data_IF_471277146490
#
_entry.id   IF_471277146490
#
_cell.length_a   1.000
_cell.length_b   1.000
_cell.length_c   1.000
_cell.angle_alpha   90.00
_cell.angle_beta   90.00
_cell.angle_gamma   90.00
#
_symmetry.space_group_name_H-M   'P 1'
#
loop_
_entity.id
_entity.type
_entity.pdbx_description
1 polymer ?
#
# COMPACT_ATOMS: atom_id res chain seq x y z
N UNK A 1 19.69 5.15 41.76
CA UNK A 1 19.65 6.45 40.52
C UNK A 1 20.19 5.99 39.53
N UNK A 2 19.24 5.30 38.67
CA UNK A 2 19.88 4.75 37.30
C UNK A 2 19.13 5.96 36.34
N UNK A 3 20.85 6.38 35.63
CA UNK A 3 20.49 7.61 34.66
C UNK A 3 19.94 6.35 33.39
N UNK A 4 19.04 7.16 33.15
CA UNK A 4 18.19 7.05 31.61
C UNK A 4 19.33 7.54 30.97
N UNK A 5 20.05 6.64 30.51
CA UNK A 5 20.78 6.84 29.05
C UNK A 5 20.16 6.92 27.41
N UNK A 6 18.94 7.87 27.45
CA UNK A 6 18.12 8.01 25.98
C UNK A 6 19.87 8.84 25.39
N UNK A 7 20.42 8.86 25.27
CA UNK A 7 21.35 8.93 23.71
C UNK A 7 20.94 8.81 22.83
N UNK A 8 20.02 10.62 22.32
CA UNK A 8 19.65 10.26 20.72
C UNK A 8 20.80 10.18 19.86
N UNK A 9 20.26 8.54 18.78
CA UNK A 9 21.33 8.38 17.74
C UNK A 9 21.60 9.36 16.88
N UNK A 10 22.98 10.17 17.04
CA UNK A 10 22.91 11.55 15.96
C UNK A 10 23.24 10.55 14.71
N UNK A 11 22.07 11.04 13.19
CA UNK A 11 22.39 10.42 11.86
C UNK A 11 23.84 10.49 11.30
N UNK A 12 24.02 9.43 10.42
CA UNK A 12 25.05 9.49 9.66
C UNK A 12 25.18 10.07 8.90
N UNK A 13 24.05 11.07 8.51
CA UNK A 13 23.32 11.59 7.53
C UNK A 13 24.09 12.73 7.16
N UNK A 14 24.62 13.42 8.71
CA UNK A 14 24.97 14.75 9.35
C UNK A 14 26.82 14.72 9.00
N UNK A 15 27.09 13.69 9.14
CA UNK A 15 28.76 13.40 9.08
C UNK A 15 29.84 14.00 8.06
N UNK A 16 29.05 14.35 7.03
CA UNK A 16 29.37 15.12 5.98
C UNK A 16 29.06 16.50 5.33
N UNK A 17 30.06 16.74 4.77
CA UNK A 17 29.70 18.25 4.31
C UNK A 17 29.03 18.02 3.13
N UNK A 18 27.57 18.09 2.83
CA UNK A 18 26.87 17.87 1.65
C UNK A 18 26.84 19.46 0.87
N UNK A 19 27.18 20.25 1.28
CA UNK A 19 27.12 21.33 0.26
C UNK A 19 27.93 21.43 -0.96
N UNK A 20 28.86 20.64 -0.99
CA UNK A 20 29.62 21.00 -2.04
C UNK A 20 30.14 19.48 -2.86
N UNK A 21 29.07 18.50 -2.19
CA UNK A 21 28.72 17.35 -3.17
C UNK A 21 28.10 17.09 -4.76
N UNK A 22 28.29 16.69 -5.77
CA UNK A 22 28.01 16.94 -6.93
C UNK A 22 26.74 16.00 -6.69
N UNK A 23 25.46 16.30 -7.47
CA UNK A 23 24.24 15.17 -7.49
C UNK A 23 24.63 13.63 -7.69
N UNK A 24 25.46 13.68 -8.63
CA UNK A 24 25.60 11.54 -8.47
C UNK A 24 26.57 11.35 -7.09
N UNK A 25 27.68 12.21 -6.41
CA UNK A 25 28.12 11.54 -5.09
C UNK A 25 27.23 12.05 -4.13
N UNK A 26 26.35 12.98 -3.97
CA UNK A 26 25.33 13.15 -2.98
C UNK A 26 24.15 11.58 -3.09
N UNK A 27 23.48 11.13 -4.27
CA UNK A 27 22.75 10.33 -4.28
C UNK A 27 23.85 8.76 -3.49
N UNK A 28 24.31 8.55 -4.72
CA UNK A 28 25.70 7.68 -3.71
C UNK A 28 25.72 7.65 -2.42
N UNK A 29 26.01 8.52 -1.79
CA UNK A 29 26.11 8.79 -0.44
C UNK A 29 24.91 8.36 0.31
N UNK A 30 23.72 9.09 -0.19
CA UNK A 30 22.40 8.90 0.27
C UNK A 30 22.26 6.68 0.50
N UNK A 31 22.41 6.46 -1.03
CA UNK A 31 22.60 5.31 -1.21
C UNK A 31 23.65 4.23 -0.34
N UNK A 32 24.62 4.91 -0.05
CA UNK A 32 25.62 4.19 0.95
C UNK A 32 24.95 4.53 2.08
N UNK A 33 24.19 5.45 2.87
CA UNK A 33 23.46 5.50 4.25
C UNK A 33 21.97 4.78 4.17
N UNK A 34 21.80 4.36 3.58
CA UNK A 34 20.92 3.19 3.11
C UNK A 34 19.52 3.91 2.70
N UNK A 35 19.42 4.79 2.02
CA UNK A 35 18.58 5.67 1.68
C UNK A 35 18.34 4.35 0.18
N UNK A 36 16.98 3.74 -0.13
CA UNK A 36 16.47 2.83 -1.29
C UNK A 36 16.61 3.81 -2.25
N UNK A 37 17.69 3.38 -3.59
CA UNK A 37 17.74 4.02 -4.61
C UNK A 37 17.08 5.23 -5.24
N UNK A 38 15.65 5.03 -5.37
CA UNK A 38 14.66 5.67 -5.71
C UNK A 38 14.17 6.88 -4.79
N UNK A 39 14.38 6.77 -3.38
CA UNK A 39 14.23 7.84 -2.67
C UNK A 39 15.36 8.72 -2.66
N UNK A 40 16.89 8.24 -2.93
CA UNK A 40 17.92 8.81 -2.53
C UNK A 40 17.87 10.14 -4.03
N UNK A 41 17.85 9.36 -5.33
CA UNK A 41 17.61 10.79 -6.40
C UNK A 41 16.32 11.01 -5.83
N UNK A 42 15.53 11.61 -5.27
CA UNK A 42 14.19 12.33 -5.01
C UNK A 42 14.47 12.88 -3.56
N UNK A 43 15.51 12.73 -2.88
CA UNK A 43 15.89 13.98 -2.21
C UNK A 43 17.07 14.76 -2.89
N UNK A 44 16.95 15.86 -1.68
CA UNK A 44 17.96 17.16 -1.73
C UNK A 44 18.60 17.34 -1.02
N UNK A 45 19.92 18.16 -1.36
CA UNK A 45 21.15 18.75 -0.61
C UNK A 45 20.18 19.76 0.54
N UNK A 46 18.70 20.92 0.26
CA UNK A 46 18.36 20.90 0.81
C UNK A 46 17.55 20.40 1.92
N UNK A 47 16.88 19.15 1.50
CA UNK A 47 15.90 18.50 2.87
C UNK A 47 17.00 18.36 3.57
N UNK A 48 18.21 17.84 3.07
CA UNK A 48 19.54 17.35 4.52
C UNK A 48 19.48 18.34 5.59
N UNK A 49 19.69 19.65 4.88
CA UNK A 49 20.17 20.53 5.84
C UNK A 49 18.67 21.16 6.37
N UNK A 50 17.89 21.14 5.89
CA UNK A 50 16.72 21.16 6.62
C UNK A 50 16.03 20.03 8.48
N UNK A 51 16.85 19.41 7.80
CA UNK A 51 16.48 18.20 8.99
C UNK A 51 17.64 18.42 9.93
N UNK A 52 17.63 18.19 11.72
CA UNK A 52 17.89 18.07 12.50
C UNK A 52 19.15 16.99 13.21
N UNK A 53 19.56 17.45 13.40
CA UNK A 53 20.85 16.05 13.69
C UNK A 53 20.35 14.92 14.16
N UNK A 54 19.14 14.75 14.82
CA UNK A 54 18.74 13.85 15.18
C UNK A 54 17.15 13.29 14.29
N UNK A 55 17.10 13.77 12.91
CA UNK A 55 16.38 14.14 12.11
C UNK A 55 16.62 13.45 10.69
N UNK A 56 15.65 12.88 9.75
CA UNK A 56 16.35 12.38 8.71
C UNK A 56 15.19 12.99 7.57
N UNK A 57 15.39 13.60 6.46
CA UNK A 57 14.60 14.04 5.43
C UNK A 57 14.23 12.70 4.87
N UNK A 58 12.84 12.27 4.55
CA UNK A 58 12.12 11.14 3.63
C UNK A 58 11.41 11.51 2.61
N UNK A 59 10.74 10.66 1.44
CA UNK A 59 10.09 10.73 0.59
C UNK A 59 9.01 10.21 1.11
N UNK A 60 7.99 11.51 1.69
CA UNK A 60 7.00 10.30 2.52
C UNK A 60 5.84 9.94 1.26
N UNK A 61 5.55 10.30 -0.05
CA UNK A 61 4.41 10.17 -0.89
C UNK A 61 5.06 10.91 -2.33
N UNK A 62 4.08 10.28 -3.46
CA UNK A 62 4.97 10.61 -4.98
C UNK A 62 3.58 11.52 -4.95
N UNK A 63 3.22 13.04 -5.94
CA UNK A 63 2.27 13.34 -6.12
C UNK A 63 2.18 13.89 -7.73
N UNK A 64 1.54 14.07 -8.83
CA UNK A 64 1.25 14.74 -10.22
C UNK A 64 1.00 16.32 -9.96
N UNK A 65 2.31 16.48 -10.28
CA UNK A 65 1.79 18.24 -11.04
C UNK A 65 1.03 17.89 -11.98
N UNK A 66 0.89 19.25 -12.50
CA UNK A 66 -0.13 20.04 -13.81
C UNK A 66 0.75 19.29 -15.27
N UNK A 67 1.59 19.33 -15.28
CA UNK A 67 2.80 18.73 -16.34
C UNK A 67 2.56 17.41 -16.56
N UNK A 68 1.84 16.26 -15.48
CA UNK A 68 1.58 15.00 -15.50
C UNK A 68 2.92 14.29 -14.95
N UNK A 69 3.66 15.10 -14.08
CA UNK A 69 5.16 14.74 -13.56
C UNK A 69 5.12 14.09 -12.46
N UNK A 70 5.77 13.30 -11.56
CA UNK A 70 5.52 13.08 -10.87
C UNK A 70 6.78 13.83 -9.76
N UNK A 71 6.51 14.39 -8.31
CA UNK A 71 6.90 15.12 -7.44
C UNK A 71 7.18 14.86 -6.30
N UNK A 72 8.31 14.01 -6.01
CA UNK A 72 8.23 14.00 -4.44
C UNK A 72 7.50 14.51 -3.29
N UNK A 73 7.25 14.28 -2.14
CA UNK A 73 6.71 15.24 -1.27
C UNK A 73 7.22 14.44 0.03
N UNK A 74 8.26 15.61 0.64
CA UNK A 74 9.12 15.30 1.94
C UNK A 74 8.81 16.06 2.75
N UNK A 75 9.25 15.20 3.85
CA UNK A 75 9.48 15.46 5.40
C UNK A 75 10.74 15.06 6.73
N UNK A 76 10.60 15.67 7.70
CA UNK A 76 11.99 14.85 8.53
C UNK A 76 11.31 14.28 9.10
N UNK A 77 11.89 12.86 9.57
CA UNK A 77 11.27 11.90 10.71
C UNK A 77 12.84 11.88 12.29
N UNK A 78 12.10 10.99 12.77
CA UNK A 78 13.12 10.54 13.84
C UNK A 78 14.33 9.82 13.30
N UNK A 79 16.05 9.55 13.37
CA UNK A 79 16.35 8.83 12.31
C UNK A 79 16.56 7.72 13.21
N UNK A 80 16.52 7.28 14.53
CA UNK A 80 16.93 5.94 15.33
C UNK A 80 15.20 5.69 14.73
N UNK A 81 14.00 6.03 14.69
CA UNK A 81 13.13 5.29 14.24
C UNK A 81 13.02 4.96 12.42
N UNK A 82 13.78 5.71 11.81
CA UNK A 82 13.93 5.40 10.42
C UNK A 82 15.50 4.38 10.56
N UNK A 83 16.09 4.53 11.17
CA UNK A 83 17.21 3.66 10.65
C UNK A 83 16.94 2.02 11.53
N UNK A 84 15.98 2.01 12.36
CA UNK A 84 15.73 0.59 12.96
C UNK A 84 14.33 0.19 11.73
N UNK A 85 13.28 0.95 11.24
CA UNK A 85 12.70 0.32 10.41
C UNK A 85 13.25 -0.05 9.38
N UNK A 86 14.19 0.63 8.67
CA UNK A 86 14.92 0.10 7.09
C UNK A 86 15.94 -1.59 7.75
N UNK A 87 16.56 -1.29 9.30
CA UNK A 87 17.05 -2.50 9.65
C UNK A 87 16.15 -3.72 9.44
N UNK A 88 14.99 -3.49 10.02
CA UNK A 88 14.01 -4.12 9.70
C UNK A 88 13.09 -4.69 9.08
N UNK A 89 13.14 -3.63 7.94
CA UNK A 89 13.15 -4.10 5.71
C UNK A 89 14.27 -4.89 5.06
N UNK A 90 15.48 -4.77 6.12
CA UNK A 90 16.65 -5.57 5.70
C UNK A 90 16.39 -7.05 6.07
N UNK A 91 16.25 -7.10 7.40
CA UNK A 91 15.97 -8.52 7.76
C UNK A 91 14.86 -9.41 7.62
N UNK A 92 13.44 -8.91 6.88
CA UNK A 92 12.56 -9.18 6.49
C UNK A 92 12.80 -9.57 5.26
N UNK A 93 13.73 -9.24 4.79
CA UNK A 93 14.04 -9.67 3.27
C UNK A 93 15.17 -11.25 3.48
N UNK A 94 15.79 -11.10 4.30
CA UNK A 94 17.11 -11.99 4.57
C UNK A 94 16.03 -13.39 5.40
N UNK A 95 14.95 -13.15 5.93
CA UNK A 95 13.85 -14.18 6.22
C UNK A 95 13.98 -14.94 5.31
N UNK A 96 14.46 -16.20 5.45
CA UNK A 96 14.35 -17.39 4.21
C UNK A 96 13.03 -18.38 5.01
N UNK A 97 12.17 -17.94 5.68
CA UNK A 97 10.64 -18.36 5.65
C UNK A 97 10.01 -18.21 5.45
N UNK A 98 10.10 -17.07 4.26
CA UNK A 98 9.09 -16.96 3.18
C UNK A 98 8.60 -17.80 2.47
N UNK A 99 9.54 -19.23 1.96
CA UNK A 99 9.76 -20.49 1.16
C UNK A 99 9.12 -21.41 1.93
N UNK A 100 9.02 -21.41 3.16
CA UNK A 100 8.28 -22.44 4.32
C UNK A 100 6.89 -22.55 4.24
N UNK A 101 6.11 -23.88 3.67
CA UNK A 101 4.81 -23.74 3.77
C UNK A 101 3.59 -23.33 5.14
N UNK A 102 4.54 -23.37 5.82
CA UNK A 102 3.50 -23.64 6.85
C UNK A 102 3.36 -21.82 7.21
N UNK A 103 3.91 -21.05 7.19
CA UNK A 103 3.96 -19.44 6.85
C UNK A 103 2.69 -19.19 6.16
N UNK A 104 1.52 -19.14 6.84
CA UNK A 104 0.48 -18.18 6.09
C UNK A 104 0.67 -16.41 5.73
N UNK A 105 1.66 -15.80 6.70
CA UNK A 105 1.52 -14.42 6.46
C UNK A 105 3.41 -14.28 7.58
N UNK A 106 3.92 -12.99 6.52
CA UNK A 106 5.17 -12.50 7.15
C UNK A 106 5.07 -10.75 6.84
N UNK A 107 5.07 -9.90 8.08
CA UNK A 107 5.09 -8.33 7.66
C UNK A 107 6.20 -7.39 8.70
N UNK A 108 6.65 -6.39 8.10
CA UNK A 108 7.30 -5.50 8.88
C UNK A 108 6.19 -4.63 9.87
N UNK A 109 6.34 -4.26 10.86
CA UNK A 109 5.73 -3.51 12.11
C UNK A 109 6.75 -2.32 12.02
N UNK A 110 6.65 -1.33 11.27
CA UNK A 110 7.56 -0.04 11.44
C UNK A 110 7.68 0.58 13.17
N UNK A 111 7.13 0.10 13.90
CA UNK A 111 7.27 0.55 15.43
C UNK A 111 6.62 1.69 15.77
N UNK A 112 6.93 3.06 16.50
CA UNK A 112 6.24 3.91 16.76
C UNK A 112 7.09 5.31 17.06
N UNK A 113 7.40 6.67 17.13
CA UNK A 113 8.24 7.72 17.18
C UNK A 113 8.57 7.48 18.82
N UNK A 114 9.91 7.76 19.55
CA UNK A 114 10.16 7.66 20.83
C UNK A 114 9.59 6.04 21.75
N UNK A 115 9.15 5.48 20.83
CA UNK A 115 8.11 4.18 21.15
C UNK A 115 8.51 2.59 21.09
N UNK A 116 7.89 1.85 20.88
CA UNK A 116 8.51 0.34 20.34
C UNK A 116 9.50 0.43 18.99
N UNK A 117 10.12 -0.26 19.42
CA UNK A 117 10.80 -0.17 17.81
C UNK A 117 10.13 -1.37 16.97
N UNK A 118 10.52 -1.38 15.34
CA UNK A 118 9.96 -1.99 14.14
C UNK A 118 10.79 -3.66 14.85
N UNK A 119 9.67 -4.71 14.19
CA UNK A 119 9.41 -5.78 14.47
C UNK A 119 8.97 -6.09 12.96
N UNK A 120 9.61 -7.83 12.76
CA UNK A 120 9.05 -8.90 12.10
C UNK A 120 7.67 -9.80 12.55
N UNK A 121 6.97 -9.41 11.99
CA UNK A 121 5.54 -10.34 12.37
C UNK A 121 5.13 -11.47 11.42
N UNK A 122 5.57 -12.55 12.19
CA UNK A 122 5.38 -14.13 11.39
C UNK A 122 4.06 -14.52 12.07
N UNK A 123 3.18 -14.98 10.59
CA UNK A 123 1.57 -16.00 11.24
C UNK A 123 2.16 -17.44 10.78
N UNK A 124 1.78 -18.28 11.87
CA UNK A 124 2.41 -19.28 11.43
C UNK A 124 1.12 -20.63 11.32
N UNK A 125 0.84 -21.63 10.58
CA UNK A 125 -0.67 -22.59 10.78
C UNK A 125 0.10 -23.68 11.36
N UNK A 126 1.17 -24.42 12.05
CA UNK A 126 1.64 -25.17 12.50
C UNK A 126 2.43 -25.00 13.07
N UNK A 127 2.55 -25.61 14.61
CA UNK A 127 2.93 -25.36 15.68
C UNK A 127 4.44 -25.40 15.63
N UNK A 128 4.50 -26.78 15.02
CA UNK A 128 6.41 -27.39 14.84
C UNK A 128 6.94 -25.89 14.08
N UNK A 129 6.11 -24.95 12.97
CA UNK A 129 6.91 -24.14 12.14
C UNK A 129 7.66 -23.07 13.21
N UNK A 130 6.68 -22.56 14.30
CA UNK A 130 7.27 -21.67 15.39
C UNK A 130 8.60 -21.86 15.65
N UNK A 131 8.90 -23.25 15.97
CA UNK A 131 10.59 -23.40 16.24
C UNK A 131 11.41 -23.01 14.70
N UNK A 132 11.10 -23.25 13.98
CA UNK A 132 11.75 -23.06 12.81
C UNK A 132 12.14 -21.66 12.32
N UNK A 133 10.92 -20.86 12.69
CA UNK A 133 11.07 -19.13 12.44
C UNK A 133 11.96 -18.53 13.48
N UNK A 134 13.33 -18.27 13.01
CA UNK A 134 14.14 -17.71 13.72
C UNK A 134 13.19 -16.75 15.30
N UNK A 135 13.41 -16.02 16.36
CA UNK A 135 13.30 -15.30 17.15
C UNK A 135 14.00 -13.79 16.77
N UNK A 136 14.73 -13.79 16.08
CA UNK A 136 15.09 -12.88 15.63
C UNK A 136 16.29 -13.19 14.70
N UNK A 137 16.12 -11.81 13.64
CA UNK A 137 16.95 -11.74 12.30
C UNK A 137 17.83 -10.16 12.38
N UNK A 138 19.25 -10.94 12.12
CA UNK A 138 20.18 -9.88 12.97
C UNK A 138 20.00 -8.98 14.09
N UNK A 139 19.68 -7.80 14.07
CA UNK A 139 19.23 -7.01 15.11
C UNK A 139 17.75 -6.54 15.08
N UNK A 140 16.52 -7.44 14.41
CA UNK A 140 15.23 -7.11 13.91
C UNK A 140 14.33 -8.71 15.12
N UNK A 141 13.71 -8.21 16.18
CA UNK A 141 12.83 -9.04 16.73
C UNK A 141 11.95 -9.75 15.41
N UNK A 142 11.85 -11.14 15.83
CA UNK A 142 10.92 -11.53 15.32
C UNK A 142 9.41 -12.40 16.15
N UNK A 143 8.26 -11.64 16.13
CA UNK A 143 7.52 -11.99 16.71
C UNK A 143 6.45 -13.25 15.87
N UNK A 144 6.20 -14.45 16.65
CA UNK A 144 5.74 -15.39 15.78
C UNK A 144 4.42 -15.42 16.92
N UNK A 145 3.37 -15.50 15.70
CA UNK A 145 2.27 -16.08 15.73
C UNK A 145 1.56 -17.12 15.26
N UNK A 146 1.33 -17.93 16.33
CA UNK A 146 0.03 -19.00 15.40
C UNK A 146 -1.04 -18.77 14.94
N UNK A 147 -1.31 -19.31 14.25
CA UNK A 147 -3.06 -18.27 13.61
C UNK A 147 -3.99 -20.25 13.14
N UNK A 148 -4.93 -20.28 13.80
CA UNK A 148 -5.62 -21.22 12.83
C UNK A 148 -6.27 -21.40 11.34
N UNK A 149 -5.58 -22.63 10.35
CA UNK A 149 -6.06 -22.55 9.19
C UNK A 149 -7.78 -22.57 9.27
N UNK A 150 -7.84 -21.38 8.37
CA UNK A 150 -9.73 -21.32 8.41
C UNK A 150 -10.29 -22.64 7.33
N UNK A 151 -11.32 -23.09 7.93
CA UNK A 151 -12.11 -23.92 7.41
C UNK A 151 -13.06 -23.39 6.41
N UNK A 152 -13.10 -24.40 4.92
CA UNK A 152 -13.61 -23.39 3.60
C UNK A 152 -14.45 -22.27 4.14
N UNK A 153 -14.43 -21.45 2.79
CA UNK A 153 -15.58 -20.00 2.87
C UNK A 153 -16.85 -20.44 2.34
N UNK A 154 -17.73 -20.06 2.83
CA UNK A 154 -19.39 -19.84 2.86
C UNK A 154 -19.17 -18.96 1.70
N UNK A 155 -19.11 -19.01 0.43
CA UNK A 155 -19.13 -17.90 -0.99
C UNK A 155 -20.56 -17.78 -1.01
N UNK A 156 -21.51 -16.90 0.18
CA UNK A 156 -22.33 -16.82 -0.44
C UNK A 156 -22.06 -15.56 -1.52
N UNK A 157 -22.21 -15.16 -2.27
CA UNK A 157 -22.43 -14.73 -3.23
C UNK A 157 -23.74 -13.70 -3.50
N UNK A 158 -23.48 -13.02 -2.09
CA UNK A 158 -25.06 -11.76 -2.18
C UNK A 158 -24.98 -11.29 -3.21
N UNK A 159 -26.59 -10.87 -3.51
CA UNK A 159 -27.05 -10.49 -4.74
C UNK A 159 -26.00 -9.00 -5.02
N UNK A 160 -26.21 -8.19 -6.38
CA UNK A 160 -25.08 -6.88 -6.76
C UNK A 160 -26.04 -5.95 -6.17
N UNK A 161 -24.88 -5.18 -5.66
CA UNK A 161 -25.38 -3.25 -4.89
C UNK A 161 -26.91 -3.48 -5.47
N UNK A 162 -27.91 -3.28 -4.88
CA UNK A 162 -29.10 -2.57 -5.02
C UNK A 162 -28.80 -1.14 -4.68
N UNK A 163 -28.58 -0.57 -6.16
CA UNK A 163 -28.76 1.14 -6.00
C UNK A 163 -28.00 1.94 -5.22
N UNK A 164 -26.24 2.02 -6.09
CA UNK A 164 -25.74 3.01 -5.79
C UNK A 164 -25.90 4.34 -6.76
N UNK A 165 -26.14 5.78 -6.35
CA UNK A 165 -26.08 6.50 -7.65
C UNK A 165 -25.13 6.60 -8.38
N UNK A 166 -25.49 5.97 -9.37
CA UNK A 166 -24.70 6.00 -10.71
C UNK A 166 -24.30 7.40 -11.00
N UNK A 167 -22.44 7.82 -11.41
CA UNK A 167 -21.89 8.64 -11.55
C UNK A 167 -22.23 9.69 -13.06
N UNK A 168 -22.24 11.11 -12.64
CA UNK A 168 -22.17 11.77 -14.25
C UNK A 168 -21.25 11.16 -14.93
N UNK A 169 -21.72 10.32 -16.25
CA UNK A 169 -20.52 9.69 -17.27
C UNK A 169 -20.02 10.71 -17.61
N UNK A 170 -20.24 12.13 -18.02
CA UNK A 170 -20.03 13.28 -18.99
C UNK A 170 -18.93 13.67 -18.19
N UNK A 171 -18.60 13.51 -17.04
CA UNK A 171 -17.45 14.03 -16.14
C UNK A 171 -16.47 12.98 -15.88
N UNK A 172 -16.33 11.18 -16.31
CA UNK A 172 -15.55 10.37 -16.29
C UNK A 172 -16.03 9.59 -15.10
N UNK A 173 -15.48 8.52 -14.90
CA UNK A 173 -15.46 7.49 -14.12
C UNK A 173 -14.79 7.57 -12.47
N UNK A 174 -15.13 8.19 -11.45
CA UNK A 174 -14.73 7.83 -10.17
C UNK A 174 -13.97 6.81 -9.95
N UNK A 175 -13.54 6.48 -9.20
CA UNK A 175 -13.36 5.29 -8.09
C UNK A 175 -13.81 5.03 -7.09
N UNK A 176 -14.37 4.10 -6.40
CA UNK A 176 -15.51 3.58 -5.19
C UNK A 176 -16.75 3.41 -5.67
N UNK A 177 -16.74 3.19 -7.24
CA UNK A 177 -18.16 2.50 -7.37
C UNK A 177 -18.34 1.47 -8.19
N UNK A 178 -19.04 0.81 -8.54
CA UNK A 178 -19.39 -0.91 -8.57
C UNK A 178 -19.06 -1.04 -9.78
N UNK A 179 -18.39 -1.70 -10.21
CA UNK A 179 -18.31 -2.71 -11.65
C UNK A 179 -17.83 -3.49 -11.44
N UNK A 180 -18.18 -4.85 -12.59
CA UNK A 180 -18.07 -6.04 -13.00
C UNK A 180 -17.19 -6.23 -14.11
N UNK A 181 -16.80 -7.87 -13.72
CA UNK A 181 -17.00 -8.71 -14.86
C UNK A 181 -18.12 -9.45 -15.43
N UNK A 182 -17.56 -10.63 -16.16
CA UNK A 182 -19.20 -11.20 -16.68
C UNK A 182 -19.90 -11.55 -15.34
N UNK A 183 -18.78 -12.05 -14.46
CA UNK A 183 -19.38 -13.41 -13.29
C UNK A 183 -19.41 -12.37 -12.20
N UNK A 184 -18.55 -11.69 -11.69
CA UNK A 184 -18.41 -11.31 -10.29
C UNK A 184 -17.98 -9.91 -10.58
N UNK A 185 -18.65 -8.91 -9.28
CA UNK A 185 -18.23 -7.30 -9.14
C UNK A 185 -17.65 -7.19 -8.02
N UNK A 186 -17.04 -6.14 -8.11
CA UNK A 186 -16.00 -5.23 -6.99
C UNK A 186 -16.83 -4.04 -7.32
N UNK A 187 -15.23 -3.55 -6.76
CA UNK A 187 -15.41 -1.53 -6.61
C UNK A 187 -14.51 -1.08 -7.73
N UNK A 188 -14.25 -0.32 -8.14
CA UNK A 188 -13.51 0.51 -9.30
C UNK A 188 -12.66 1.12 -8.26
N UNK A 189 -11.01 1.56 -8.48
CA UNK A 189 -10.26 1.91 -7.72
C UNK A 189 -10.19 3.38 -8.40
N UNK A 190 -9.45 4.79 -8.08
CA UNK A 190 -9.34 5.73 -8.67
C UNK A 190 -8.34 5.60 -9.76
N UNK A 191 -8.36 6.40 -11.04
CA UNK A 191 -7.66 5.96 -11.97
C UNK A 191 -6.08 5.41 -12.29
N UNK A 192 -5.36 4.60 -12.43
CA UNK A 192 -4.17 4.05 -12.84
C UNK A 192 -3.48 4.70 -13.65
N UNK A 193 -2.25 5.35 -13.93
CA UNK A 193 -1.40 5.86 -15.07
C UNK A 193 -0.25 5.70 -15.42
N UNK A 194 -0.46 4.56 -16.44
CA UNK A 194 1.07 4.64 -16.91
C UNK A 194 1.80 5.50 -17.37
N UNK A 195 2.96 6.05 -16.65
CA UNK A 195 3.96 6.92 -16.35
C UNK A 195 4.67 7.32 -17.84
N UNK A 196 5.04 5.78 -18.73
CA UNK A 196 6.01 6.14 -19.74
C UNK A 196 5.21 6.44 -21.12
N UNK A 197 4.12 6.61 -21.07
CA UNK A 197 3.16 7.11 -22.19
C UNK A 197 1.75 8.01 -21.75
N UNK A 198 1.45 8.18 -20.73
CA UNK A 198 0.29 8.81 -19.69
C UNK A 198 -0.94 8.18 -20.24
N UNK A 199 -1.10 6.83 -20.71
CA UNK A 199 -2.34 6.42 -20.53
C UNK A 199 -3.04 6.24 -19.08
N UNK A 200 -4.32 6.58 -19.38
CA UNK A 200 -5.36 5.81 -17.87
C UNK A 200 -5.73 4.55 -18.23
N UNK A 201 -6.15 4.07 -16.76
CA UNK A 201 -6.65 2.94 -17.03
C UNK A 201 -7.94 2.65 -16.09
N UNK A 202 -8.94 1.95 -16.29
CA UNK A 202 -9.86 1.51 -14.88
C UNK A 202 -9.33 0.78 -14.29
N UNK A 203 -9.01 0.50 -12.94
CA UNK A 203 -8.17 -0.59 -12.29
C UNK A 203 -9.42 -1.06 -11.29
N UNK A 204 -9.15 -2.36 -10.54
CA UNK A 204 -10.09 -2.81 -9.57
C UNK A 204 -9.30 -4.59 -9.75
N UNK A 205 -9.60 -4.96 -8.45
CA UNK A 205 -9.00 -6.12 -8.04
C UNK A 205 -9.02 -7.20 -9.43
N UNK A 206 -8.20 -8.44 -9.24
CA UNK A 206 -8.04 -8.95 -10.67
C UNK A 206 -8.37 -10.27 -10.47
N UNK A 207 -9.17 -10.44 -9.03
CA UNK A 207 -9.85 -11.99 -8.99
C UNK A 207 -11.07 -11.29 -8.89
N UNK A 208 -11.63 -10.52 -9.48
CA UNK A 208 -13.07 -9.85 -10.07
C UNK A 208 -13.16 -10.68 -11.34
N UNK A 209 -12.08 -10.49 -12.09
CA UNK A 209 -12.25 -11.62 -13.45
C UNK A 209 -11.48 -13.22 -13.55
N UNK A 210 -11.28 -14.08 -11.80
CA UNK A 210 -11.56 -15.12 -11.85
C UNK A 210 -10.07 -15.98 -12.10
N UNK A 211 -8.89 -15.10 -12.29
CA UNK A 211 -7.98 -15.66 -12.71
C UNK A 211 -6.88 -15.23 -12.95
N UNK A 212 -5.68 -15.83 -14.26
CA UNK A 212 -4.44 -15.11 -14.21
C UNK A 212 -4.70 -15.19 -16.07
N UNK A 213 -5.26 -15.02 -16.41
CA UNK A 213 -5.38 -14.66 -17.95
C UNK A 213 -7.09 -14.15 -18.00
N UNK A 214 -6.95 -12.55 -18.01
CA UNK A 214 -7.74 -11.61 -18.29
C UNK A 214 -8.40 -10.92 -19.80
N UNK A 215 -7.05 -10.89 -19.96
CA UNK A 215 -6.59 -10.16 -21.49
C UNK A 215 -7.95 -9.86 -22.26
N UNK A 216 -8.56 -8.65 -22.68
CA UNK A 216 -9.53 -9.05 -23.92
C UNK A 216 -10.96 -8.95 -22.99
N UNK A 217 -10.97 -9.54 -21.56
CA UNK A 217 -11.94 -9.50 -20.50
C UNK A 217 -13.16 -7.85 -20.75
N UNK A 218 -14.34 -8.08 -20.56
CA UNK A 218 -15.21 -6.46 -21.00
C UNK A 218 -15.24 -6.14 -19.50
N UNK A 219 -14.81 -4.96 -18.87
CA UNK A 219 -15.43 -4.35 -17.77
C UNK A 219 -16.44 -3.48 -17.69
N UNK A 220 -16.85 -4.20 -16.62
CA UNK A 220 -18.48 -3.50 -16.83
C UNK A 220 -18.74 -2.05 -15.64
N UNK A 221 -19.44 -0.99 -15.93
CA UNK A 221 -20.19 -0.13 -14.43
C UNK A 221 -21.41 -1.02 -14.52
N UNK A 222 -21.67 -1.10 -12.67
CA UNK A 222 -23.02 -1.39 -12.64
C UNK A 222 -23.52 -0.01 -12.06
N UNK A 223 -24.56 0.17 -12.80
CA UNK A 223 -25.02 1.63 -13.00
C UNK A 223 -26.87 1.54 -12.98
N UNK A 224 -27.35 0.54 -12.33
CA UNK A 224 -28.53 0.06 -12.22
C UNK A 224 -28.87 -0.62 -13.83
N UNK A 225 -27.44 -0.82 -15.00
CA UNK A 225 -27.24 -2.26 -15.59
C UNK A 225 -26.09 -2.34 -15.56
N UNK A 226 -25.57 -3.26 -16.80
CA UNK A 226 -24.28 -3.68 -17.25
C UNK A 226 -23.38 -2.92 -18.30
N UNK A 227 -22.84 -1.68 -17.95
CA UNK A 227 -22.52 -1.04 -19.19
C UNK A 227 -20.91 -1.59 -19.18
N UNK A 228 -20.62 -1.36 -20.38
CA UNK A 228 -19.49 -1.77 -20.72
C UNK A 228 -18.14 -0.76 -21.04
N UNK A 229 -17.62 0.09 -19.61
CA UNK A 229 -16.69 1.04 -19.90
C UNK A 229 -15.28 0.56 -20.38
N UNK A 230 -14.61 -0.40 -20.48
CA UNK A 230 -13.55 -0.76 -20.70
C UNK A 230 -13.66 -2.51 -21.14
N UNK A 231 -12.06 -2.84 -21.68
CA UNK A 231 -11.41 -3.87 -21.22
C UNK A 231 -10.60 -4.40 -20.40
N UNK A 232 -9.92 -5.27 -20.43
CA UNK A 232 -8.63 -5.78 -19.57
C UNK A 232 -7.64 -5.63 -20.66
N UNK A 233 -6.62 -4.62 -20.53
CA UNK A 233 -5.29 -4.59 -21.60
C UNK A 233 -4.42 -5.71 -20.55
N UNK A 234 -4.21 -5.64 -18.83
CA UNK A 234 -3.21 -6.19 -18.57
C UNK A 234 -4.58 -7.02 -16.79
N UNK A 235 -3.99 -7.61 -16.84
CA UNK A 235 -4.14 -8.77 -14.80
C UNK A 235 -2.67 -8.96 -14.16
N UNK A 236 -2.34 -8.54 -12.96
CA UNK A 236 -1.54 -9.08 -12.38
C UNK A 236 -1.67 -9.47 -11.11
N UNK A 237 -2.14 -10.79 -11.40
CA UNK A 237 -2.34 -11.94 -10.35
C UNK A 237 -1.42 -11.68 -8.98
N UNK A 238 -0.57 -11.53 -9.18
CA UNK A 238 0.66 -11.49 -7.58
C UNK A 238 -0.02 -10.51 -7.00
N UNK A 239 -0.21 -9.29 -7.63
CA UNK A 239 -0.32 -7.84 -7.17
C UNK A 239 -1.62 -7.49 -6.96
N UNK A 240 -3.18 -8.99 -7.35
CA UNK A 240 -4.63 -8.91 -7.65
C UNK A 240 -4.97 -7.42 -7.95
N UNK A 241 -3.91 -6.98 -8.91
CA UNK A 241 -4.67 -5.82 -9.76
C UNK A 241 -4.99 -6.05 -11.06
N UNK A 242 -5.87 -5.44 -11.92
CA UNK A 242 -5.99 -5.57 -13.37
C UNK A 242 -6.29 -4.35 -13.59
N UNK A 243 -6.04 -3.79 -15.00
CA UNK A 243 -5.83 -2.56 -16.00
C UNK A 243 -6.71 -2.83 -16.89
N UNK A 244 -8.02 -2.13 -17.18
CA UNK A 244 -8.57 -1.81 -18.39
C UNK A 244 -8.53 -0.88 -19.07
N UNK A 245 -8.44 -0.82 -20.57
CA UNK A 245 -8.33 0.43 -21.51
C UNK A 245 -9.93 0.70 -21.45
N UNK A 246 -9.78 2.15 -21.05
CA UNK A 246 -11.27 2.60 -21.30
C UNK A 246 -12.09 2.50 -23.16
N UNK A 247 -13.36 2.20 -22.99
CA UNK A 247 -14.14 2.06 -24.45
C UNK A 247 -14.00 3.86 -24.63
N UNK A 248 -14.15 4.53 -26.01
CA UNK A 248 -14.21 5.47 -26.11
C UNK A 248 -14.43 6.83 -25.51
N UNK A 249 -15.76 6.01 -25.29
CA UNK A 249 -16.43 7.34 -24.34
C UNK A 249 -16.99 7.59 -22.86
N UNK A 250 -15.66 6.74 -22.69
CA UNK A 250 -15.27 6.78 -20.87
C UNK A 250 -13.83 7.20 -20.37
N UNK A 251 -13.71 7.42 -19.54
CA UNK A 251 -12.64 7.83 -19.05
C UNK A 251 -12.36 7.69 -16.98
N UNK A 252 -11.44 7.39 -16.83
CA UNK A 252 -11.13 7.20 -15.60
C UNK A 252 -10.81 8.61 -14.97
N UNK A 253 -11.56 8.82 -13.58
CA UNK A 253 -10.44 9.60 -12.94
C UNK A 253 -10.11 9.38 -11.89
N UNK A 254 -9.04 10.28 -11.48
CA UNK A 254 -8.04 10.49 -10.40
C UNK A 254 -9.14 11.10 -9.06
N UNK A 255 -10.05 10.42 -8.51
CA UNK A 255 -11.12 11.03 -7.57
C UNK A 255 -11.23 9.63 -7.47
N UNK A 256 -12.10 9.99 -5.58
CA UNK A 256 -12.99 9.16 -5.03
C UNK A 256 -14.22 9.50 -4.88
N UNK A 257 -15.40 8.79 -5.14
CA UNK A 257 -16.69 8.99 -5.34
C UNK A 257 -17.07 9.38 -3.89
N UNK A 258 -17.75 10.36 -3.67
CA UNK A 258 -18.45 11.22 -2.24
C UNK A 258 -17.02 11.15 -2.03
N UNK A 259 -15.95 11.09 -2.02
CA UNK A 259 -14.97 11.68 -0.74
C UNK A 259 -14.62 12.83 -0.37
N UNK A 260 -14.36 13.76 0.72
CA UNK A 260 -13.65 14.66 1.50
C UNK A 260 -12.76 14.93 1.74
N UNK A 261 -11.33 15.16 1.42
CA UNK A 261 -11.46 15.21 -0.16
C UNK A 261 -11.11 14.23 -1.10
N UNK A 262 -12.04 14.60 -2.13
CA UNK A 262 -12.49 13.00 -2.92
C UNK A 262 -10.89 12.96 -4.30
N UNK A 263 -10.07 14.43 -4.47
CA UNK A 263 -9.34 14.22 -5.41
C UNK A 263 -8.15 13.47 -5.31
N UNK A 264 -7.38 12.62 -5.99
CA UNK A 264 -6.17 11.80 -5.86
C UNK A 264 -5.20 12.49 -6.37
N UNK A 265 -4.75 12.95 -5.82
CA UNK A 265 -3.18 13.13 -5.79
C UNK A 265 -1.62 12.83 -6.16
N UNK A 266 -1.72 11.45 -5.69
CA UNK A 266 -0.93 10.50 -6.06
C UNK A 266 -1.18 9.31 -5.05
N UNK A 267 0.47 8.66 -4.52
CA UNK A 267 0.45 7.81 -3.22
C UNK A 267 1.43 7.99 -2.54
N UNK A 268 0.97 6.99 -1.22
CA UNK A 268 2.32 6.73 -0.51
C UNK A 268 3.88 6.36 -0.66
N UNK A 269 4.61 6.72 -0.42
CA UNK A 269 5.69 5.74 -0.59
C UNK A 269 5.51 4.38 0.95
N UNK A 270 6.45 3.61 0.44
CA UNK A 270 6.45 2.52 1.38
C UNK A 270 7.03 3.36 3.13
N UNK A 271 7.88 4.52 3.04
CA UNK A 271 8.30 4.85 4.26
C UNK A 271 7.10 6.26 4.70
N UNK A 272 6.52 6.29 3.79
CA UNK A 272 5.29 7.67 3.85
C UNK A 272 3.83 6.16 4.62
N UNK A 273 4.11 5.07 4.17
CA UNK A 273 2.70 4.14 4.91
C UNK A 273 3.71 3.91 6.24
N UNK A 274 4.80 3.79 6.77
CA UNK A 274 5.16 3.46 7.85
C UNK A 274 4.92 4.88 9.00
N UNK A 275 5.91 5.89 7.88
CA UNK A 275 5.69 7.21 8.81
C UNK A 275 4.20 7.21 9.50
N UNK A 276 3.01 7.10 8.67
CA UNK A 276 1.59 7.14 9.38
C UNK A 276 1.48 6.53 9.96
N UNK A 277 1.86 4.93 10.21
CA UNK A 277 1.98 3.99 11.15
C UNK A 277 2.41 4.82 12.87
N UNK A 278 3.07 5.11 12.71
CA UNK A 278 4.34 5.24 13.54
C UNK A 278 3.89 6.55 14.23
N UNK A 279 3.36 7.65 13.41
CA UNK A 279 2.37 8.99 13.94
C UNK A 279 0.64 8.26 14.28
N UNK A 280 0.65 7.72 14.17
CA UNK A 280 -0.81 6.84 14.57
C UNK A 280 -1.57 7.30 13.81
N UNK A 281 -1.63 7.63 12.71
CA UNK A 281 -2.51 7.99 11.55
C UNK A 281 -3.10 7.10 11.27
N UNK A 282 -4.62 7.25 10.75
CA UNK A 282 -5.38 6.54 9.97
C UNK A 282 -5.77 5.93 8.42
N UNK A 283 -5.65 5.15 8.31
CA UNK A 283 -6.56 5.28 6.44
C UNK A 283 -7.89 5.22 6.34
N UNK A 284 -8.37 6.01 5.07
CA UNK A 284 -9.81 5.00 4.99
C UNK A 284 -9.94 4.67 4.02
N UNK A 285 -11.22 4.24 3.81
CA UNK A 285 -11.41 3.41 2.23
C UNK A 285 -12.81 3.86 1.79
N UNK A 286 -13.18 4.33 0.76
CA UNK A 286 -14.65 3.96 0.43
C UNK A 286 -14.45 2.57 -0.31
N UNK A 287 -15.41 1.58 0.13
CA UNK A 287 -16.00 0.48 -1.03
C UNK A 287 -17.05 0.59 -1.38
N UNK A 288 -18.29 -0.09 -2.10
CA UNK A 288 -18.94 -0.44 -2.40
C UNK A 288 -20.08 -1.23 -1.58
N UNK A 289 -19.32 -1.88 -1.10
CA UNK A 289 -20.29 -3.19 0.06
C UNK A 289 -20.59 -2.26 1.72
N UNK A 290 -19.34 -1.75 1.81
CA UNK A 290 -19.36 -1.08 3.08
C UNK A 290 -19.15 0.44 3.06
N UNK A 291 -19.15 0.98 2.19
CA UNK A 291 -19.13 2.35 2.28
C UNK A 291 -17.84 2.66 2.81
N UNK A 292 -18.17 4.17 3.58
CA UNK A 292 -16.58 4.51 4.01
C UNK A 292 -16.26 4.08 5.14
N UNK A 293 -15.56 3.99 5.66
CA UNK A 293 -14.10 2.95 6.95
C UNK A 293 -12.94 3.48 6.61
N UNK A 294 -12.79 3.56 8.23
CA UNK A 294 -11.54 4.30 8.63
C UNK A 294 -10.49 3.30 9.91
N UNK A 295 -9.39 3.22 9.35
CA UNK A 295 -8.79 1.92 10.67
C UNK A 295 -7.38 2.36 10.49
N UNK A 296 -6.54 2.06 11.40
CA UNK A 296 -4.96 2.14 11.44
C UNK A 296 -4.11 1.02 10.44
N UNK A 297 -2.60 1.73 10.27
CA UNK A 297 -1.98 0.38 9.83
C UNK A 297 -1.25 0.09 10.56
N UNK A 298 -1.44 -1.36 10.61
CA UNK A 298 -0.47 -2.43 10.98
C UNK A 298 0.34 -2.54 10.99
N UNK A 299 1.01 -2.98 9.84
CA UNK A 299 2.30 -3.70 9.15
C UNK A 299 2.47 -3.24 7.52
N UNK A 300 3.63 -3.07 7.24
CA UNK A 300 3.96 -2.91 5.47
C UNK A 300 5.01 -3.83 5.09
N UNK A 301 5.25 -4.19 3.96
CA UNK A 301 5.95 -4.90 3.08
C UNK A 301 5.69 -6.26 3.53
N UNK A 302 4.36 -6.75 3.41
CA UNK A 302 3.53 -8.00 3.74
C UNK A 302 3.74 -9.38 2.70
N UNK A 303 3.94 -9.96 3.35
CA UNK A 303 3.58 -11.56 2.73
C UNK A 303 2.65 -12.26 3.10
N UNK A 304 1.62 -12.96 2.18
CA UNK A 304 0.55 -13.18 2.46
C UNK A 304 0.39 -14.74 1.53
N UNK A 305 0.60 -15.57 2.29
CA UNK A 305 0.34 -16.99 1.30
C UNK A 305 -1.21 -17.58 1.53
N UNK A 306 -2.20 -16.98 2.89
CA UNK A 306 -2.63 -17.93 3.33
C UNK A 306 -4.16 -17.56 2.54
N UNK A 307 -4.07 -16.63 1.49
CA UNK A 307 -5.33 -16.31 0.96
C UNK A 307 -5.21 -16.11 -0.76
N UNK A 308 -5.17 -17.51 -1.27
CA UNK A 308 -5.08 -18.01 -2.38
C UNK A 308 -4.31 -18.98 -2.69
N UNK A 309 -3.96 -19.20 -4.28
CA UNK A 309 -2.97 -20.13 -4.77
C UNK A 309 -1.77 -19.74 -4.78
N UNK A 310 -1.37 -18.33 -4.25
CA UNK A 310 0.08 -17.98 -4.67
C UNK A 310 0.04 -16.99 -3.71
N UNK A 311 1.30 -16.86 -2.88
CA UNK A 311 1.83 -15.88 -2.14
C UNK A 311 1.91 -14.55 -2.66
N UNK A 312 0.82 -13.46 -2.31
CA UNK A 312 1.35 -12.26 -2.61
C UNK A 312 2.18 -11.29 -1.95
N UNK A 313 3.12 -10.40 -2.34
CA UNK A 313 4.06 -9.49 -1.64
C UNK A 313 3.97 -8.27 -1.79
N UNK A 314 4.12 -7.06 -0.82
CA UNK A 314 4.33 -5.79 -1.05
C UNK A 314 2.72 -5.51 -0.39
N UNK A 315 2.14 -6.18 0.48
CA UNK A 315 1.22 -6.16 1.07
C UNK A 315 1.09 -5.45 2.49
N UNK A 316 -0.25 -4.24 2.28
CA UNK A 316 -0.26 -3.59 3.29
C UNK A 316 -1.72 -3.93 4.08
N UNK A 317 -1.41 -4.22 5.34
CA UNK A 317 -2.17 -4.68 6.80
C UNK A 317 -3.02 -3.40 7.24
N UNK A 318 -3.96 -3.32 7.50
CA UNK A 318 -4.54 -2.37 7.75
C UNK A 318 -6.06 -2.10 8.62
N UNK A 319 -6.38 -1.48 9.45
CA UNK A 319 -7.99 -1.16 10.21
C UNK A 319 -8.25 -2.70 10.64
N UNK A 320 -9.36 -3.21 10.69
CA UNK A 320 -10.06 -4.93 11.14
C UNK A 320 -10.73 -4.97 9.86
N UNK A 321 -11.08 -6.25 10.24
CA UNK A 321 -12.11 -7.46 9.10
C UNK A 321 -13.51 -7.24 8.84
N UNK A 322 -14.08 -6.01 10.42
CA UNK A 322 -15.52 -5.05 9.87
C UNK A 322 -15.53 -4.33 9.00
N UNK A 323 -14.38 -3.89 8.41
CA UNK A 323 -14.14 -3.01 7.39
C UNK A 323 -14.59 -2.77 6.61
N UNK A 324 -14.75 -4.30 5.93
CA UNK A 324 -14.54 -4.98 4.64
C UNK A 324 -15.40 -5.68 4.43
N UNK A 325 -16.44 -5.89 2.94
CA UNK A 325 -17.08 -7.38 2.69
C UNK A 325 -16.44 -7.37 1.37
N UNK A 326 -17.76 -8.61 1.03
CA UNK A 326 -17.04 -9.01 -0.40
C UNK A 326 -18.22 -8.14 -1.43
N UNK A 327 -17.41 -7.47 -2.24
CA UNK A 327 -17.79 -6.43 -2.87
C UNK A 327 -16.84 -5.19 -2.75
N UNK A 328 -16.19 -5.07 -1.60
CA UNK A 328 -15.24 -4.13 -1.76
C UNK A 328 -13.77 -4.53 -2.40
N UNK A 329 -13.81 -5.17 -3.02
CA UNK A 329 -12.85 -5.68 -4.06
C UNK A 329 -12.07 -4.83 -4.65
N UNK A 330 -10.92 -4.32 -5.14
CA UNK A 330 -10.45 -3.69 -5.92
C UNK A 330 -10.81 -1.81 -5.51
N UNK A 331 -11.82 -1.47 -4.08
CA UNK A 331 -11.23 -0.25 -3.16
C UNK A 331 -9.88 0.13 -3.14
N UNK A 332 -9.21 1.33 -2.86
CA UNK A 332 -8.47 1.62 -2.24
C UNK A 332 -8.38 2.41 -1.05
N UNK A 333 -7.53 2.01 -0.26
CA UNK A 333 -7.15 2.89 0.99
C UNK A 333 -6.32 3.98 0.72
N UNK A 334 -6.18 5.37 2.15
CA UNK A 334 -6.19 6.54 1.31
C UNK A 334 -6.21 7.36 3.01
N UNK A 335 -5.30 8.75 2.62
CA UNK A 335 -5.10 9.55 3.41
C UNK A 335 -4.90 10.96 3.10
N UNK A 336 -5.68 12.12 3.74
CA UNK A 336 -5.24 13.50 3.29
C UNK A 336 -3.63 13.51 2.61
N UNK A 337 -3.76 14.19 1.82
CA UNK A 337 -1.84 14.83 1.96
C UNK A 337 -1.47 15.38 3.18
N UNK A 338 -0.46 14.93 4.38
CA UNK A 338 0.10 15.55 5.48
C UNK A 338 0.39 16.87 5.82
N UNK A 339 0.72 17.36 4.29
CA UNK A 339 1.47 18.91 3.53
C UNK A 339 0.20 19.40 3.41
N UNK A 340 -0.72 19.08 3.04
CA UNK A 340 -1.96 19.76 2.15
C UNK A 340 -2.97 19.25 2.44
N UNK A 341 -3.92 18.95 3.19
CA UNK A 341 -5.44 17.95 3.81
C UNK A 341 -6.56 18.30 2.84
N UNK A 342 -6.33 19.71 2.47
CA UNK A 342 -7.86 20.47 1.91
C UNK A 342 -7.25 19.62 0.31
N UNK A 343 -5.93 19.85 -0.09
CA UNK A 343 -5.84 19.28 -1.50
C UNK A 343 -5.91 17.83 -2.37
N UNK A 344 -6.47 16.87 -1.50
CA UNK A 344 -6.55 16.01 -1.89
C UNK A 344 -6.39 14.80 -1.32
N UNK A 345 -5.80 13.58 -1.24
CA UNK A 345 -5.31 12.42 -0.47
C UNK A 345 -4.59 11.96 -1.61
N UNK A 346 -3.52 10.89 -0.57
CA UNK A 346 -2.56 9.85 -1.21
C UNK A 346 -3.16 8.39 -1.21
N UNK A 347 -3.09 7.57 -2.10
CA UNK A 347 -3.68 6.28 -1.88
C UNK A 347 -2.06 5.77 -1.10
N UNK A 348 -2.63 4.84 -0.23
CA UNK A 348 -1.63 3.67 0.37
C UNK A 348 -2.04 2.20 -0.38
N UNK A 349 -2.78 1.66 -0.81
CA UNK A 349 -2.83 0.85 -1.70
C UNK A 349 -4.23 0.16 -2.05
N UNK A 350 -4.40 -0.68 -2.88
CA UNK A 350 -5.65 -2.05 -3.12
C UNK A 350 -5.90 -2.83 -2.15
N UNK A 351 -7.11 -2.63 -2.28
CA UNK A 351 -7.93 -3.43 -0.56
C UNK A 351 -8.68 -4.63 -1.36
N UNK A 352 -7.77 -5.81 -1.12
CA UNK A 352 -8.09 -7.29 -2.06
C UNK A 352 -9.33 -8.28 -0.77
N UNK A 353 -8.84 -7.85 0.62
CA UNK A 353 -9.58 -9.34 1.22
C UNK A 353 -9.46 -8.76 2.63
N UNK A 354 -10.51 -9.34 3.13
CA UNK A 354 -10.49 -9.11 5.17
C UNK A 354 -9.55 -10.31 5.65
N UNK A 355 -8.90 -10.35 6.67
CA UNK A 355 -8.80 -11.58 7.56
C UNK A 355 -10.04 -12.52 8.02
N UNK A 356 -9.76 -13.87 7.68
CA UNK A 356 -11.06 -14.68 8.55
C UNK A 356 -10.47 -15.88 9.12
N UNK A 357 -9.26 -15.71 9.64
CA UNK A 357 -8.32 -16.71 10.45
C UNK A 357 -9.11 -16.14 11.50
N UNK A 358 -9.27 -17.32 12.42
CA UNK A 358 -9.30 -16.85 14.57
C UNK A 358 -8.44 -16.13 14.74
N UNK A 359 -8.43 -15.11 15.29
CA UNK A 359 -7.44 -14.34 16.13
C UNK A 359 -6.90 -13.11 15.51
N UNK A 360 -6.55 -13.04 13.83
CA UNK A 360 -6.76 -11.71 12.64
C UNK A 360 -7.83 -10.84 13.10
N UNK A 361 -7.33 -9.44 13.04
CA UNK A 361 -8.45 -8.72 12.52
C UNK A 361 -7.92 -7.70 11.84
N UNK A 362 -7.62 -7.70 10.65
CA UNK A 362 -7.08 -6.75 9.67
C UNK A 362 -7.88 -6.70 7.92
N UNK A 363 -7.96 -5.43 7.34
CA UNK A 363 -8.03 -6.12 6.01
C UNK A 363 -6.64 -5.85 5.68
N UNK A 364 -6.65 -6.25 4.66
CA UNK A 364 -4.93 -6.72 3.71
C UNK A 364 -5.34 -6.38 2.15
N UNK A 365 -4.30 -5.92 1.47
CA UNK A 365 -3.91 -5.35 0.15
C UNK A 365 -3.37 -4.88 -0.04
N UNK A 366 -2.54 -5.07 -1.76
CA UNK A 366 -1.35 -4.61 -2.36
C UNK A 366 -1.11 -3.14 -1.92
N UNK A 367 -0.04 -2.83 -1.45
CA UNK A 367 0.75 -1.08 -1.32
C UNK A 367 1.23 -0.84 -2.47
N UNK A 368 0.12 0.76 -2.53
CA UNK A 368 0.69 1.40 -3.75
C UNK A 368 1.78 1.37 -4.71
N UNK A 369 2.76 1.66 -3.37
CA UNK A 369 4.07 1.34 -4.03
C UNK A 369 4.61 0.16 -4.52
N UNK A 370 4.41 -0.60 -4.02
CA UNK A 370 4.44 -1.87 -4.71
C UNK A 370 4.24 -2.55 -6.39
N UNK A 371 2.91 -1.65 -6.66
CA UNK A 371 2.47 -1.78 -7.79
C UNK A 371 3.28 -1.01 -8.70
N UNK A 372 3.69 0.25 -8.07
CA UNK A 372 4.54 1.08 -8.79
C UNK A 372 5.88 0.41 -9.07
N UNK A 373 6.47 -0.40 -8.25
CA UNK A 373 7.67 -0.44 -8.41
C UNK A 373 7.92 -1.79 -8.61
N UNK A 374 6.78 -3.06 -9.37
CA UNK A 374 6.53 -3.96 -9.85
C UNK A 374 6.18 -3.69 -11.36
N UNK A 375 5.77 -3.04 -11.58
CA UNK A 375 4.74 -2.67 -12.57
C UNK A 375 4.75 -1.16 -13.55
N UNK A 376 4.88 -0.58 -12.69
CA UNK A 376 5.22 0.72 -13.38
C UNK A 376 3.72 1.69 -13.26
N UNK A 377 3.08 1.48 -12.72
CA UNK A 377 1.62 1.90 -12.35
C UNK A 377 1.85 3.09 -11.41
N UNK A 378 1.37 4.03 -11.85
CA UNK A 378 0.41 4.73 -10.61
C UNK A 378 -0.96 5.61 -10.55
N UNK A 379 -1.10 5.79 -9.43
CA UNK A 379 -2.47 6.57 -9.00
C UNK A 379 -2.44 7.96 -9.05
#
# INVERSE_FOLDING_TARGET
MGGDDTTHRTSAVHDESVTTMGRRRFVDTLAGLGFGALSAGLLTAEDVRAASRDEVPVVYGLTRGDDGAFRPRRKTVPADWYDDFRSALAAHRNLDVIHHDAVANSAVSPGEYGGANAEIRVEVTAEEARGEVPERVEETPVEVRRVEPATDRDTDLDAGPSGSASPSVEEGIPGSVAVASDDLYGTLAPAMTDPTDGSLYFATANHVFGGTDNRGKPLYLLDGGRTRIGEVRSGYPKSDVVCARPASDYRPLHRIHEGSPGRVLGQFTKVGLADLKAAGEPLEKRGVKTGHTTGKIQAVDGLTCAYGAICKQGQLKWGRESGFADGDSGSVNYHPDPDDPDAGVLVGGFNNARTWWPGENYIWGTAAHHVTEQHGLTF
#
